data_IF_602364818204
#
_entry.id   IF_602364818204
#
_cell.length_a   1.000
_cell.length_b   1.000
_cell.length_c   1.000
_cell.angle_alpha   90.00
_cell.angle_beta   90.00
_cell.angle_gamma   90.00
#
_symmetry.space_group_name_H-M   'P 1'
#
loop_
_entity.id
_entity.type
_entity.pdbx_description
1 polymer ?
#
# COMPACT_ATOMS: atom_id res chain seq x y z
N UNK A 1 3.86 -2.99 7.79
CA UNK A 1 3.00 -1.86 7.58
C UNK A 1 3.46 -0.62 7.70
N UNK A 2 2.72 0.75 7.62
CA UNK A 2 3.44 1.60 7.21
C UNK A 2 3.65 2.53 8.54
N UNK A 3 2.81 1.83 9.84
CA UNK A 3 2.92 2.33 11.29
C UNK A 3 4.48 2.05 11.25
N UNK A 4 4.86 1.02 11.18
CA UNK A 4 6.25 0.25 11.14
C UNK A 4 7.36 1.25 10.33
N UNK A 5 7.13 1.91 9.49
CA UNK A 5 8.42 2.49 8.05
C UNK A 5 8.73 3.26 9.24
N UNK A 6 10.28 3.53 9.66
CA UNK A 6 11.13 4.45 10.33
C UNK A 6 10.93 5.58 10.22
N UNK A 7 10.41 5.82 8.16
CA UNK A 7 10.64 7.59 8.31
C UNK A 7 8.86 8.49 8.61
N UNK A 8 8.32 7.48 8.81
CA UNK A 8 6.96 8.10 9.26
C UNK A 8 6.78 9.02 10.39
N UNK A 9 7.62 9.16 11.27
CA UNK A 9 7.91 10.04 12.44
C UNK A 9 7.92 11.13 12.10
N UNK A 10 9.84 11.03 10.97
CA UNK A 10 9.95 12.23 10.52
C UNK A 10 8.65 12.86 9.24
N UNK A 11 8.34 12.25 8.42
CA UNK A 11 6.98 12.89 7.65
C UNK A 11 6.10 13.53 8.66
N UNK A 12 5.97 12.94 9.69
CA UNK A 12 4.97 13.55 10.40
C UNK A 12 5.20 15.01 11.22
N UNK A 13 6.64 14.98 11.55
CA UNK A 13 7.64 16.06 12.17
C UNK A 13 7.41 17.39 11.04
N UNK A 14 7.50 17.00 9.77
CA UNK A 14 7.40 17.83 8.83
C UNK A 14 6.12 18.62 8.65
N UNK A 15 5.20 17.66 8.15
CA UNK A 15 3.70 18.47 8.00
C UNK A 15 3.11 18.74 8.84
N UNK A 16 3.29 18.45 10.36
CA UNK A 16 2.87 18.82 11.60
C UNK A 16 3.21 20.78 11.60
N UNK A 17 4.48 20.68 11.05
CA UNK A 17 5.59 21.86 11.18
C UNK A 17 4.90 23.13 10.27
N UNK A 18 4.68 22.36 9.22
CA UNK A 18 4.31 23.12 7.69
C UNK A 18 2.71 23.75 7.74
N UNK A 19 1.87 22.96 8.70
CA UNK A 19 0.32 23.25 9.38
C UNK A 19 0.11 24.42 10.04
N UNK A 20 0.42 26.03 9.71
CA UNK A 20 -0.38 27.14 9.53
C UNK A 20 -1.88 27.27 10.26
N UNK A 21 -2.12 27.29 11.07
CA UNK A 21 -3.73 27.23 11.90
C UNK A 21 -3.73 28.29 12.92
N UNK A 22 -4.38 28.96 12.87
CA UNK A 22 -4.90 30.22 13.48
C UNK A 22 -6.57 30.23 14.52
N UNK A 23 -6.52 30.44 15.51
CA UNK A 23 -7.81 30.36 16.47
C UNK A 23 -7.72 29.53 17.78
N UNK A 24 -8.50 29.34 18.86
CA UNK A 24 -8.51 29.18 19.89
C UNK A 24 -7.95 27.69 19.87
N UNK A 25 -7.16 27.42 21.21
CA UNK A 25 -5.99 26.20 20.83
C UNK A 25 -7.02 24.64 20.74
N UNK A 26 -8.23 25.12 20.98
CA UNK A 26 -8.66 23.31 20.53
C UNK A 26 -9.11 23.20 19.11
N UNK A 27 -9.39 24.55 18.56
CA UNK A 27 -9.47 24.83 17.28
C UNK A 27 -8.75 24.40 16.29
N UNK A 28 -7.18 25.18 16.87
CA UNK A 28 -6.14 24.66 15.57
C UNK A 28 -5.74 23.30 16.09
N UNK A 29 -5.21 22.74 17.13
CA UNK A 29 -5.43 21.33 17.53
C UNK A 29 -6.48 20.59 16.31
N UNK A 30 -7.57 20.59 16.98
CA UNK A 30 -8.53 19.50 15.87
C UNK A 30 -8.44 19.72 14.40
N UNK A 31 -8.24 21.20 13.88
CA UNK A 31 -7.98 21.14 12.45
C UNK A 31 -6.72 20.44 11.96
N UNK A 32 -5.41 21.20 12.97
CA UNK A 32 -3.97 20.29 12.66
C UNK A 32 -4.00 18.95 12.55
N UNK A 33 -4.79 18.22 13.81
CA UNK A 33 -5.09 16.57 13.37
C UNK A 33 -5.89 15.80 12.52
N UNK A 34 -6.66 16.51 12.08
CA UNK A 34 -7.75 16.61 10.29
C UNK A 34 -6.77 16.63 9.30
N UNK A 35 -5.70 17.87 8.90
CA UNK A 35 -5.27 17.90 8.10
C UNK A 35 -4.10 16.71 7.81
N UNK A 36 -3.38 16.72 9.19
CA UNK A 36 -2.08 15.01 9.44
C UNK A 36 -3.02 14.25 9.05
N UNK A 37 -4.48 13.71 9.16
CA UNK A 37 -4.85 12.29 8.84
C UNK A 37 -5.05 12.58 7.70
N UNK A 38 -4.95 13.33 6.67
CA UNK A 38 -5.31 13.66 5.08
C UNK A 38 -4.00 13.32 4.12
N UNK A 39 -2.63 14.20 5.26
CA UNK A 39 -1.63 13.67 5.01
C UNK A 39 -1.18 12.19 4.84
N UNK A 40 -1.41 11.96 6.25
CA UNK A 40 -1.27 10.10 5.99
C UNK A 40 -2.28 9.49 5.23
N UNK A 41 -3.29 9.71 4.77
CA UNK A 41 -4.11 8.90 3.80
C UNK A 41 -2.99 9.30 1.93
N UNK A 42 -2.93 10.42 1.94
CA UNK A 42 -2.20 10.22 0.78
C UNK A 42 -0.81 9.66 1.16
N UNK A 43 0.02 9.49 1.87
CA UNK A 43 1.42 8.93 1.94
C UNK A 43 1.13 7.70 2.34
N UNK A 44 0.00 6.93 2.88
CA UNK A 44 -0.63 5.65 2.76
C UNK A 44 -0.87 5.19 1.46
N UNK A 45 -1.53 5.75 0.69
CA UNK A 45 -1.23 5.44 -0.61
C UNK A 45 -0.39 5.71 -1.70
N UNK A 46 0.87 6.89 -1.79
CA UNK A 46 2.15 6.36 -2.11
C UNK A 46 2.90 5.16 -1.52
N UNK A 47 2.85 4.96 -0.32
CA UNK A 47 3.72 3.75 0.05
C UNK A 47 2.87 2.76 -0.17
N UNK A 48 1.47 2.09 0.29
CA UNK A 48 0.64 1.01 0.36
C UNK A 48 0.14 0.87 -1.00
N UNK A 49 -0.33 2.01 -1.55
CA UNK A 49 -0.94 1.75 -3.45
C UNK A 49 -0.20 0.91 -4.28
N UNK A 50 0.99 1.06 -3.95
CA UNK A 50 2.33 0.36 -4.62
C UNK A 50 2.30 -0.87 -4.28
N UNK A 51 1.31 -1.82 -3.33
CA UNK A 51 1.04 -3.23 -2.97
C UNK A 51 -0.64 -3.14 -3.72
N UNK A 52 -1.21 -2.51 -4.09
CA UNK A 52 -2.22 -2.79 -4.68
C UNK A 52 -2.07 -2.70 -6.21
N UNK A 53 -1.07 -1.87 -6.84
CA UNK A 53 -0.87 -1.99 -8.20
C UNK A 53 0.06 -3.03 -8.88
N UNK A 54 0.74 -3.46 -7.54
CA UNK A 54 1.87 -4.64 -7.65
C UNK A 54 1.09 -6.28 -7.32
N UNK A 55 0.23 -6.10 -6.90
CA UNK A 55 -1.30 -7.17 -6.64
C UNK A 55 -1.46 -7.50 -8.24
N UNK A 56 -2.21 -6.29 -8.66
CA UNK A 56 -2.65 -6.31 -9.89
C UNK A 56 -1.95 -6.53 -11.31
N UNK A 57 -0.83 -6.35 -11.21
CA UNK A 57 0.40 -6.53 -12.05
C UNK A 57 0.54 -8.10 -12.11
N UNK A 58 0.70 -8.36 -11.02
CA UNK A 58 1.35 -10.15 -10.27
C UNK A 58 0.00 -10.61 -10.88
N UNK A 59 -1.47 -10.55 -10.71
CA UNK A 59 -2.69 -11.05 -10.92
C UNK A 59 -2.68 -11.01 -12.63
N UNK A 60 -2.13 -10.16 -13.05
CA UNK A 60 -2.26 -10.05 -14.57
C UNK A 60 -0.94 -11.33 -15.72
N UNK A 61 0.10 -10.97 -14.55
CA UNK A 61 0.68 -12.00 -15.38
C UNK A 61 0.49 -13.40 -14.68
N UNK A 62 -0.05 -13.93 -14.30
CA UNK A 62 -0.73 -14.82 -14.25
C UNK A 62 -1.98 -15.30 -14.78
N UNK A 63 -2.83 -14.49 -15.30
CA UNK A 63 -3.87 -14.37 -16.24
C UNK A 63 -3.24 -14.55 -17.71
N UNK A 64 -1.90 -13.97 -17.83
CA UNK A 64 -1.11 -14.68 -19.22
C UNK A 64 -0.99 -15.79 -19.20
N UNK A 65 0.11 -16.52 -18.49
CA UNK A 65 0.05 -17.70 -18.12
C UNK A 65 -1.25 -18.55 -18.32
N UNK A 66 -2.42 -18.47 -17.81
CA UNK A 66 -3.34 -19.69 -17.56
C UNK A 66 -3.83 -19.16 -19.14
N UNK A 67 -3.93 -18.24 -20.02
CA UNK A 67 -4.09 -18.07 -21.48
C UNK A 67 -3.12 -19.34 -21.92
N UNK A 68 -1.95 -18.89 -21.45
CA UNK A 68 -1.10 -19.65 -22.35
C UNK A 68 -1.14 -21.43 -22.19
N UNK A 69 -1.41 -21.79 -20.79
CA UNK A 69 -2.08 -22.80 -20.09
C UNK A 69 -3.27 -23.47 -21.49
N UNK A 70 -4.11 -22.83 -21.19
CA UNK A 70 -5.43 -23.16 -22.08
C UNK A 70 -5.18 -23.34 -23.61
N UNK A 71 -4.18 -22.60 -24.21
CA UNK A 71 -3.59 -22.80 -25.69
C UNK A 71 -2.45 -23.83 -25.77
N UNK A 72 -2.08 -24.69 -24.67
CA UNK A 72 -1.70 -25.86 -24.74
C UNK A 72 0.18 -24.78 -25.29
N UNK A 73 0.30 -24.02 -25.14
CA UNK A 73 1.54 -23.45 -25.48
C UNK A 73 2.88 -22.86 -24.29
N UNK A 74 2.31 -23.28 -22.76
CA UNK A 74 2.76 -23.13 -21.67
C UNK A 74 4.20 -24.05 -21.43
N UNK A 75 5.26 -23.64 -21.46
CA UNK A 75 6.45 -23.99 -20.85
C UNK A 75 6.59 -24.81 -19.81
N UNK A 76 7.66 -24.75 -19.13
CA UNK A 76 8.24 -25.40 -18.18
C UNK A 76 8.52 -23.68 -16.91
N UNK A 77 9.33 -23.21 -17.38
CA UNK A 77 9.71 -21.72 -17.24
C UNK A 77 8.59 -20.82 -16.75
N UNK A 78 7.12 -20.69 -17.45
CA UNK A 78 6.25 -20.34 -17.25
C UNK A 78 5.02 -21.27 -16.14
N UNK A 79 5.50 -22.15 -16.14
CA UNK A 79 5.17 -23.08 -14.49
C UNK A 79 6.16 -22.77 -13.66
N UNK A 80 7.33 -22.34 -13.33
CA UNK A 80 8.20 -21.92 -12.36
C UNK A 80 7.71 -20.42 -12.06
N UNK A 81 7.41 -19.76 -12.74
CA UNK A 81 7.54 -18.05 -12.65
C UNK A 81 6.09 -18.29 -12.10
N UNK A 82 4.66 -19.08 -12.70
CA UNK A 82 3.57 -18.95 -11.67
C UNK A 82 3.66 -19.22 -10.41
N UNK A 83 4.75 -20.63 -10.25
CA UNK A 83 4.59 -20.59 -8.63
C UNK A 83 5.46 -19.54 -8.02
N UNK A 84 6.10 -18.99 -8.41
CA UNK A 84 7.16 -17.76 -8.01
C UNK A 84 6.06 -16.86 -7.81
N UNK A 85 5.11 -16.15 -8.67
CA UNK A 85 3.91 -15.37 -9.08
C UNK A 85 3.05 -15.26 -7.67
N UNK A 86 2.86 -16.95 -7.52
CA UNK A 86 1.78 -17.27 -6.12
C UNK A 86 2.40 -16.77 -4.75
N UNK A 87 3.72 -17.20 -4.57
CA UNK A 87 4.28 -17.10 -3.82
C UNK A 87 4.31 -15.69 -3.01
N UNK A 88 4.84 -14.54 -4.21
CA UNK A 88 4.71 -13.23 -4.18
C UNK A 88 3.33 -12.56 -4.08
N UNK A 89 2.70 -12.83 -4.45
CA UNK A 89 1.07 -12.81 -4.47
C UNK A 89 0.76 -12.82 -2.85
N UNK A 90 0.72 -13.78 -2.22
CA UNK A 90 0.50 -14.15 -1.04
C UNK A 90 1.18 -13.48 0.19
N UNK A 91 2.48 -13.15 -0.19
CA UNK A 91 3.56 -12.03 0.59
C UNK A 91 2.36 -10.38 0.73
N UNK A 92 2.28 -10.35 -0.65
CA UNK A 92 1.56 -8.65 -0.81
C UNK A 92 0.18 -8.95 0.12
N UNK A 93 -0.73 -9.67 -0.06
CA UNK A 93 -1.85 -9.92 0.08
C UNK A 93 -2.01 -10.07 1.62
N UNK A 94 -0.98 -10.49 2.29
CA UNK A 94 -0.53 -10.48 3.84
C UNK A 94 -0.33 -8.62 4.37
N UNK A 95 0.89 -8.46 3.72
CA UNK A 95 1.11 -7.06 3.91
C UNK A 95 -0.45 -6.50 3.28
N UNK A 96 -1.27 -6.12 2.66
CA UNK A 96 -2.29 -5.42 2.43
C UNK A 96 -3.45 -5.99 3.44
N UNK A 97 -3.42 -6.95 3.54
CA UNK A 97 -4.79 -6.97 5.15
C UNK A 97 -4.22 -6.43 6.39
N UNK A 98 -3.04 -6.49 6.65
CA UNK A 98 -2.89 -5.96 7.97
C UNK A 98 -2.65 -4.22 7.92
N UNK A 99 -2.09 -3.62 6.10
CA UNK A 99 -2.26 -2.46 6.30
C UNK A 99 -4.10 -2.36 6.63
N UNK A 100 -5.10 -2.73 5.87
CA UNK A 100 -6.15 -2.03 6.30
C UNK A 100 -6.73 -2.31 7.40
N UNK A 101 -6.49 -3.25 8.17
CA UNK A 101 -7.10 -3.60 9.42
C UNK A 101 -6.51 -2.36 10.47
N UNK A 102 -5.13 -1.47 10.25
CA UNK A 102 -4.62 -0.49 11.04
C UNK A 102 -5.55 0.88 10.58
N UNK A 103 -6.54 0.89 9.34
CA UNK A 103 -7.03 1.70 9.06
C UNK A 103 -8.53 2.10 9.50
N UNK A 104 -9.39 0.69 10.20
CA UNK A 104 -10.32 0.89 10.82
C UNK A 104 -10.55 0.63 11.93
N UNK A 105 -9.28 0.84 13.13
CA UNK A 105 -8.91 0.95 14.18
C UNK A 105 -9.05 2.06 14.30
#
# INVERSE_FOLDING_TARGET
MWLEDPSLLEKIGEWWSTFEVEGRASYVWWKKVKLLKDELKVWNVEVFGRIDLQIKKKLTEMSVIELKEEQGTVNEEDRVLKVELKSELDILVRMEAEGRSSMEA
#
